data_IF_918322596887
#
_entry.id   IF_918322596887
#
_cell.length_a   1.000
_cell.length_b   1.000
_cell.length_c   1.000
_cell.angle_alpha   90.00
_cell.angle_beta   90.00
_cell.angle_gamma   90.00
#
_symmetry.space_group_name_H-M   'P 1'
#
loop_
_entity.id
_entity.type
_entity.pdbx_description
1 polymer ?
#
# COMPACT_ATOMS: atom_id res chain seq x y z
N UNK A 1 -35.15 1.22 -6.25
CA UNK A 1 -34.64 0.11 -5.17
C UNK A 1 -33.10 -0.37 -5.29
N UNK A 2 -32.74 -0.59 -6.29
CA UNK A 2 -30.99 -0.86 -6.67
C UNK A 2 -30.31 0.58 -5.72
N UNK A 3 -30.38 1.71 -6.10
CA UNK A 3 -29.58 2.20 -4.95
C UNK A 3 -30.01 2.70 -3.57
N UNK A 4 -30.77 1.75 -2.80
CA UNK A 4 -30.99 1.28 -1.63
C UNK A 4 -29.92 0.43 -0.87
N UNK A 5 -29.57 -0.48 -1.44
CA UNK A 5 -28.70 -1.83 -1.52
C UNK A 5 -27.26 -1.96 -1.21
N UNK A 6 -27.06 -0.84 -2.06
CA UNK A 6 -25.35 -0.04 -1.73
C UNK A 6 -24.96 0.86 -0.68
N UNK A 7 -25.75 1.82 -0.16
CA UNK A 7 -25.61 2.29 0.94
C UNK A 7 -25.45 1.99 1.93
N UNK A 8 -26.23 0.60 2.56
CA UNK A 8 -26.12 -0.38 3.76
C UNK A 8 -24.70 -0.59 4.11
N UNK A 9 -23.80 -0.63 2.95
CA UNK A 9 -21.98 -0.67 3.11
C UNK A 9 -21.41 0.12 3.38
N UNK A 10 -20.53 -0.37 3.91
CA UNK A 10 -19.34 0.90 4.21
C UNK A 10 -18.91 1.30 2.84
N UNK A 11 -18.25 2.79 2.42
CA UNK A 11 -17.79 3.11 1.14
C UNK A 11 -17.18 2.88 0.61
N UNK A 12 -15.79 2.13 1.35
CA UNK A 12 -14.78 1.15 0.64
C UNK A 12 -15.18 -0.66 0.32
N UNK A 13 -16.00 -1.06 0.63
CA UNK A 13 -16.38 -2.28 0.61
C UNK A 13 -16.95 -2.98 -0.42
N UNK A 14 -16.84 -3.89 -1.21
CA UNK A 14 -17.13 -4.76 -2.05
C UNK A 14 -18.85 -4.55 -1.91
N UNK A 15 -19.49 -4.95 -0.92
CA UNK A 15 -20.98 -4.82 -1.53
C UNK A 15 -21.87 -3.30 -1.97
N UNK A 16 -20.76 -2.34 -2.12
CA UNK A 16 -20.90 -1.44 -2.57
C UNK A 16 -20.92 -1.24 -3.90
N UNK A 17 -20.16 -2.07 -4.64
CA UNK A 17 -19.83 -2.18 -5.98
C UNK A 17 -20.32 -3.40 -7.15
N UNK A 18 -20.69 -4.60 -5.69
CA UNK A 18 -21.42 -5.84 -6.19
C UNK A 18 -22.60 -5.60 -7.64
N UNK A 19 -22.48 -5.84 -8.40
CA UNK A 19 -23.71 -6.02 -9.60
C UNK A 19 -24.54 -7.48 -8.96
N UNK A 20 -25.64 -7.31 -9.49
CA UNK A 20 -26.95 -8.14 -8.96
C UNK A 20 -27.14 -8.81 -10.39
N UNK A 21 -26.55 -8.24 -11.65
CA UNK A 21 -27.48 -8.70 -12.92
C UNK A 21 -25.83 -10.13 -13.29
N UNK A 22 -26.55 -11.21 -12.90
CA UNK A 22 -25.30 -11.80 -13.25
C UNK A 22 -26.19 -13.57 -13.44
N UNK A 23 -25.09 -14.41 -14.05
CA UNK A 23 -26.18 -15.67 -13.86
C UNK A 23 -25.59 -16.63 -13.05
N UNK A 24 -27.37 -17.06 -12.82
CA UNK A 24 -27.17 -18.20 -11.82
C UNK A 24 -28.46 -19.03 -11.78
N UNK A 25 -28.30 -20.29 -11.75
CA UNK A 25 -29.35 -21.84 -11.85
C UNK A 25 -29.08 -22.45 -10.72
N UNK A 26 -30.19 -23.59 -10.70
CA UNK A 26 -30.80 -24.48 -9.97
C UNK A 26 -29.74 -25.82 -9.92
N UNK A 27 -29.18 -26.22 -9.02
CA UNK A 27 -28.39 -27.46 -8.72
C UNK A 27 -29.01 -29.34 -9.67
N UNK A 28 -30.04 -29.00 -9.93
CA UNK A 28 -30.27 -30.03 -10.18
C UNK A 28 -31.06 -29.92 -11.88
N UNK A 29 -30.63 -29.42 -12.39
CA UNK A 29 -30.66 -28.94 -13.95
C UNK A 29 -29.72 -29.80 -14.72
N UNK A 30 -30.37 -30.05 -16.27
CA UNK A 30 -29.21 -30.48 -16.90
C UNK A 30 -28.67 -29.05 -17.75
N UNK A 31 -27.60 -29.23 -18.40
CA UNK A 31 -27.00 -28.73 -19.58
C UNK A 31 -27.45 -28.15 -21.18
N UNK A 32 -28.43 -28.54 -21.27
CA UNK A 32 -29.69 -28.37 -22.40
C UNK A 32 -30.53 -27.16 -21.74
N UNK A 33 -31.16 -27.49 -20.65
CA UNK A 33 -31.99 -26.58 -19.64
C UNK A 33 -31.37 -25.58 -19.48
N UNK A 34 -29.71 -25.40 -18.55
CA UNK A 34 -29.10 -24.04 -18.59
C UNK A 34 -28.84 -23.04 -20.26
N UNK A 35 -28.57 -23.92 -20.85
CA UNK A 35 -28.31 -23.45 -22.27
C UNK A 35 -29.54 -22.75 -22.71
N UNK A 36 -30.94 -23.18 -22.56
CA UNK A 36 -31.87 -22.25 -22.86
C UNK A 36 -32.22 -21.10 -22.03
N UNK A 37 -31.75 -21.09 -20.33
CA UNK A 37 -31.64 -20.00 -19.78
C UNK A 37 -30.49 -19.42 -20.13
N UNK A 38 -29.46 -19.41 -20.41
CA UNK A 38 -28.30 -18.40 -20.85
C UNK A 38 -28.69 -17.58 -22.43
N UNK A 39 -29.37 -18.90 -23.20
CA UNK A 39 -30.18 -17.72 -24.52
C UNK A 39 -31.03 -17.00 -24.07
N UNK A 40 -32.09 -16.53 -23.19
CA UNK A 40 -32.94 -15.94 -22.84
C UNK A 40 -32.05 -14.70 -21.84
N UNK A 41 -31.71 -14.95 -21.20
CA UNK A 41 -30.84 -13.80 -20.14
C UNK A 41 -29.39 -13.32 -20.17
N UNK A 42 -28.86 -14.01 -21.23
CA UNK A 42 -27.41 -13.41 -22.02
C UNK A 42 -27.70 -11.78 -21.85
N UNK A 43 -28.96 -11.42 -22.62
CA UNK A 43 -28.82 -10.48 -23.51
C UNK A 43 -28.95 -9.17 -22.22
N UNK A 44 -29.75 -9.80 -21.07
CA UNK A 44 -29.63 -8.63 -19.63
C UNK A 44 -28.65 -8.80 -18.66
N UNK A 45 -27.75 -9.96 -19.11
CA UNK A 45 -26.82 -10.10 -17.71
C UNK A 45 -25.32 -9.21 -18.26
N UNK A 46 -25.09 -8.38 -17.35
CA UNK A 46 -24.07 -7.83 -17.53
C UNK A 46 -22.18 -8.90 -17.71
N UNK A 47 -22.37 -10.16 -16.86
CA UNK A 47 -21.28 -11.03 -16.89
C UNK A 47 -21.61 -12.53 -17.05
N UNK A 48 -20.94 -12.80 -18.35
CA UNK A 48 -21.19 -13.97 -18.57
C UNK A 48 -20.45 -15.04 -18.60
N UNK A 49 -18.86 -14.74 -17.57
CA UNK A 49 -17.94 -15.54 -17.75
C UNK A 49 -18.52 -16.65 -16.78
N UNK A 50 -18.52 -16.81 -15.25
CA UNK A 50 -19.62 -17.79 -15.21
C UNK A 50 -20.86 -18.27 -14.55
N UNK A 51 -21.41 -18.75 -14.29
CA UNK A 51 -22.41 -19.44 -13.82
C UNK A 51 -22.44 -19.91 -12.62
N UNK A 52 -23.12 -19.30 -11.77
CA UNK A 52 -23.59 -20.06 -10.12
C UNK A 52 -24.28 -20.71 -9.67
N UNK A 53 -24.32 -21.30 -8.79
CA UNK A 53 -25.14 -22.85 -8.87
C UNK A 53 -25.44 -22.54 -7.32
N UNK A 54 -27.18 -22.21 -7.13
CA UNK A 54 -27.77 -22.46 -5.67
C UNK A 54 -28.53 -23.22 -5.64
N UNK A 55 -28.69 -23.38 -4.15
CA UNK A 55 -30.11 -23.78 -3.93
C UNK A 55 -31.59 -23.19 -3.46
N UNK A 56 -32.48 -23.96 -2.89
CA UNK A 56 -33.55 -23.33 -2.81
C UNK A 56 -33.64 -22.02 -1.94
N UNK A 57 -33.20 -22.22 -1.10
CA UNK A 57 -32.17 -20.53 -0.28
C UNK A 57 -31.42 -19.57 -0.65
N UNK A 58 -31.14 -19.36 -1.99
CA UNK A 58 -30.11 -18.47 -2.69
C UNK A 58 -28.87 -18.94 -2.39
N UNK A 59 -28.09 -20.11 -1.57
CA UNK A 59 -27.49 -20.23 -0.84
C UNK A 59 -26.08 -20.76 -1.81
N UNK A 60 -24.87 -20.12 -1.93
CA UNK A 60 -24.14 -20.74 -3.44
C UNK A 60 -23.69 -22.14 -3.20
N UNK A 61 -23.91 -23.31 -3.84
CA UNK A 61 -23.25 -24.79 -3.59
C UNK A 61 -22.32 -24.64 -4.70
N UNK A 62 -21.70 -23.67 -5.59
CA UNK A 62 -20.59 -23.95 -6.55
C UNK A 62 -20.59 -23.14 -7.68
N UNK A 63 -19.37 -23.19 -9.01
CA UNK A 63 -19.92 -22.38 -10.10
C UNK A 63 -19.48 -23.07 -11.04
N UNK A 64 -19.60 -22.69 -12.30
CA UNK A 64 -18.81 -23.47 -13.47
C UNK A 64 -18.42 -22.39 -14.45
N UNK A 65 -17.60 -22.21 -15.46
CA UNK A 65 -17.50 -21.49 -16.11
C UNK A 65 -18.43 -21.60 -17.94
N UNK A 66 -19.18 -20.86 -18.40
CA UNK A 66 -19.87 -20.85 -19.81
C UNK A 66 -19.00 -21.75 -20.83
N UNK A 67 -17.68 -21.67 -20.80
CA UNK A 67 -17.26 -22.83 -21.28
C UNK A 67 -17.61 -24.12 -21.26
N UNK A 68 -17.64 -24.46 -20.45
CA UNK A 68 -18.15 -26.20 -19.61
C UNK A 68 -19.46 -26.13 -20.28
N UNK A 69 -20.15 -25.07 -20.56
CA UNK A 69 -21.33 -25.61 -20.99
C UNK A 69 -21.84 -25.79 -22.30
N UNK A 70 -20.35 -25.48 -23.24
CA UNK A 70 -20.19 -25.96 -24.39
C UNK A 70 -19.24 -27.33 -24.53
N UNK A 71 -18.42 -27.18 -23.86
CA UNK A 71 -18.00 -28.73 -23.63
C UNK A 71 -18.04 -30.44 -23.25
N UNK A 72 -19.42 -30.17 -22.92
CA UNK A 72 -20.23 -31.16 -22.13
C UNK A 72 -21.45 -31.62 -23.26
N UNK A 73 -21.94 -32.48 -23.12
CA UNK A 73 -23.39 -33.21 -23.69
C UNK A 73 -24.72 -32.46 -22.89
N UNK A 74 -25.90 -31.97 -23.67
CA UNK A 74 -26.34 -31.55 -22.95
C UNK A 74 -27.53 -32.21 -22.14
N UNK A 75 -27.36 -33.66 -21.69
CA UNK A 75 -28.10 -34.98 -21.16
C UNK A 75 -27.18 -35.18 -19.49
N UNK A 76 -26.33 -34.38 -19.57
CA UNK A 76 -24.96 -33.89 -18.34
C UNK A 76 -26.29 -33.03 -17.41
N UNK A 77 -26.00 -33.17 -16.10
CA UNK A 77 -26.29 -32.21 -15.48
C UNK A 77 -25.66 -31.74 -14.84
N UNK A 78 -25.71 -30.30 -14.19
CA UNK A 78 -24.93 -29.67 -14.01
C UNK A 78 -24.03 -29.73 -12.66
N UNK A 79 -24.45 -30.63 -11.91
CA UNK A 79 -23.61 -30.58 -10.56
C UNK A 79 -22.40 -31.57 -11.00
N UNK A 80 -22.28 -32.52 -11.97
CA UNK A 80 -21.00 -32.83 -12.58
C UNK A 80 -20.12 -31.82 -13.25
N UNK A 81 -20.53 -31.21 -13.62
CA UNK A 81 -19.38 -29.80 -13.85
C UNK A 81 -19.04 -28.66 -12.91
N UNK A 82 -19.98 -28.70 -11.69
CA UNK A 82 -20.27 -27.56 -10.72
C UNK A 82 -19.12 -27.53 -9.44
N UNK A 83 -17.65 -26.35 -9.38
CA UNK A 83 -16.97 -26.88 -8.89
C UNK A 83 -17.13 -26.27 -7.04
N UNK A 84 -17.41 -26.67 -6.40
CA UNK A 84 -17.52 -26.44 -5.10
C UNK A 84 -16.91 -25.70 -4.20
N UNK A 85 -15.90 -25.48 -4.08
CA UNK A 85 -14.93 -25.01 -3.75
C UNK A 85 -14.39 -23.86 -4.12
N UNK A 86 -15.24 -22.57 -4.23
CA UNK A 86 -15.57 -21.39 -4.86
C UNK A 86 -14.95 -20.13 -3.49
N UNK A 87 -13.95 -19.65 -4.38
CA UNK A 87 -13.10 -18.76 -3.51
C UNK A 87 -14.25 -17.33 -3.30
N UNK A 88 -14.81 -16.75 -2.63
CA UNK A 88 -15.90 -15.88 -2.04
C UNK A 88 -15.57 -14.66 -1.55
N UNK A 89 -15.56 -13.67 -1.42
CA UNK A 89 -15.54 -12.30 -0.09
C UNK A 89 -17.21 -11.76 0.36
N UNK A 90 -16.40 -11.03 1.27
CA UNK A 90 -18.12 -10.93 2.21
C UNK A 90 -18.46 -9.68 2.23
N UNK A 91 -19.31 -8.83 2.37
CA UNK A 91 -19.89 -7.51 1.46
C UNK A 91 -19.17 -6.39 2.10
N UNK A 92 -18.91 -6.91 3.39
CA UNK A 92 -17.90 -5.77 4.18
C UNK A 92 -16.63 -6.28 3.76
N UNK A 93 -15.91 -6.71 3.20
CA UNK A 93 -14.71 -6.76 3.14
C UNK A 93 -14.43 -5.62 1.82
N UNK A 94 -13.50 -5.39 1.82
CA UNK A 94 -12.66 -3.82 1.20
C UNK A 94 -12.09 -4.46 -0.24
N UNK A 95 -12.37 -3.44 -1.07
CA UNK A 95 -12.42 -3.49 -2.41
C UNK A 95 -10.80 -4.17 -2.72
N UNK A 96 -9.83 -3.28 -2.46
CA UNK A 96 -8.41 -3.55 -2.95
C UNK A 96 -7.94 -5.12 -2.69
N UNK A 97 -8.63 -5.87 -1.06
CA UNK A 97 -8.53 -7.12 -0.06
C UNK A 97 -9.15 -8.02 -1.81
N UNK A 98 -10.48 -7.71 -2.15
CA UNK A 98 -11.06 -8.44 -2.68
C UNK A 98 -10.38 -8.62 -4.38
N UNK A 99 -9.54 -7.59 -5.03
CA UNK A 99 -9.32 -7.19 -5.82
C UNK A 99 -7.79 -8.00 -6.33
N UNK A 100 -6.58 -7.46 -4.43
CA UNK A 100 -5.65 -8.80 -4.44
C UNK A 100 -6.03 -10.55 -4.63
N UNK A 101 -7.26 -11.07 -3.24
CA UNK A 101 -7.67 -12.39 -3.51
C UNK A 101 -7.91 -12.75 -5.41
N UNK A 102 -8.68 -12.04 -5.88
CA UNK A 102 -9.16 -12.31 -7.45
C UNK A 102 -8.04 -12.50 -8.28
N UNK A 103 -6.47 -11.49 -8.26
CA UNK A 103 -5.57 -11.76 -8.78
C UNK A 103 -4.66 -12.97 -8.85
N UNK A 104 -5.11 -13.48 -7.40
CA UNK A 104 -3.83 -14.44 -6.36
C UNK A 104 -4.72 -15.50 -7.18
N UNK A 105 -6.10 -15.47 -7.24
CA UNK A 105 -6.34 -16.87 -7.36
C UNK A 105 -6.96 -16.75 -9.29
N UNK A 106 -6.11 -16.44 -9.79
CA UNK A 106 -6.83 -15.81 -11.22
C UNK A 106 -7.94 -16.13 -11.95
N UNK A 107 -9.25 -15.10 -11.03
CA UNK A 107 -10.30 -15.48 -10.81
C UNK A 107 -11.27 -14.48 -11.79
N UNK A 108 -12.01 -14.42 -12.67
CA UNK A 108 -12.42 -13.41 -13.54
C UNK A 108 -13.71 -12.56 -12.75
N UNK A 109 -14.57 -13.50 -12.07
CA UNK A 109 -15.55 -12.43 -10.91
C UNK A 109 -15.42 -13.20 -9.41
N UNK A 110 -15.27 -12.58 -8.93
CA UNK A 110 -15.51 -12.95 -7.33
C UNK A 110 -17.01 -13.04 -6.95
N UNK A 111 -17.70 -13.53 -6.42
CA UNK A 111 -18.90 -13.66 -5.93
C UNK A 111 -18.95 -13.49 -4.45
N UNK A 112 -19.86 -12.43 -3.78
CA UNK A 112 -20.02 -11.62 -2.81
C UNK A 112 -20.93 -12.62 -1.87
N UNK A 113 -20.49 -12.90 -0.75
CA UNK A 113 -21.34 -13.96 -0.06
C UNK A 113 -21.79 -13.43 1.17
N UNK A 114 -23.12 -13.74 2.17
CA UNK A 114 -23.25 -13.32 3.45
C UNK A 114 -24.15 -14.71 4.19
N UNK A 115 -23.28 -15.04 5.17
CA UNK A 115 -24.34 -16.33 5.93
C UNK A 115 -24.90 -17.53 4.56
N UNK A 116 -23.89 -17.73 4.21
CA UNK A 116 -23.59 -18.90 2.59
C UNK A 116 -24.64 -17.88 1.92
N UNK A 117 -25.69 -17.38 1.78
CA UNK A 117 -26.00 -16.38 0.65
C UNK A 117 -25.48 -15.62 -0.03
N UNK A 118 -25.85 -16.16 -1.80
CA UNK A 118 -25.36 -15.34 -3.11
C UNK A 118 -25.77 -13.50 -2.84
N UNK A 119 -25.46 -13.11 -2.91
CA UNK A 119 -25.73 -11.16 -2.70
C UNK A 119 -25.38 -10.79 -3.82
N UNK A 120 -24.35 -10.99 -4.52
CA UNK A 120 -23.47 -10.54 -5.96
C UNK A 120 -22.41 -11.00 -6.43
N UNK A 121 -21.96 -10.82 -7.39
CA UNK A 121 -20.88 -10.53 -7.66
C UNK A 121 -19.85 -9.45 -8.46
N UNK A 122 -18.69 -9.84 -8.25
CA UNK A 122 -17.52 -8.14 -8.28
C UNK A 122 -17.07 -8.73 -9.65
N UNK A 123 -16.91 -8.18 -11.08
CA UNK A 123 -16.65 -8.35 -12.43
C UNK A 123 -15.18 -7.79 -12.54
N UNK A 124 -14.72 -8.59 -13.71
CA UNK A 124 -13.32 -8.41 -13.72
C UNK A 124 -13.39 -6.74 -14.30
N UNK A 125 -13.76 -6.18 -14.94
CA UNK A 125 -13.96 -4.66 -15.26
C UNK A 125 -13.78 -4.30 -13.51
N UNK A 126 -14.64 -4.23 -13.24
CA UNK A 126 -14.38 -3.68 -11.78
C UNK A 126 -13.14 -3.28 -10.86
N UNK A 127 -12.97 -5.08 -11.04
CA UNK A 127 -11.61 -5.45 -10.32
C UNK A 127 -10.79 -4.04 -10.92
N UNK A 128 -10.39 -4.56 -12.31
CA UNK A 128 -9.46 -3.64 -12.90
C UNK A 128 -9.65 -2.02 -12.40
N UNK A 129 -10.75 -1.11 -12.36
CA UNK A 129 -11.29 -0.54 -12.01
C UNK A 129 -10.95 -0.09 -10.57
N UNK A 130 -10.60 -1.23 -9.33
CA UNK A 130 -10.12 -0.57 -8.06
C UNK A 130 -8.41 -0.89 -8.28
N UNK A 131 -8.26 -1.59 -8.82
CA UNK A 131 -6.67 -1.77 -9.21
C UNK A 131 -6.08 -0.14 -9.90
N UNK A 132 -6.66 0.18 -10.84
CA UNK A 132 -6.16 1.17 -11.50
C UNK A 132 -6.72 2.25 -10.58
N UNK A 133 -7.27 2.64 -9.92
CA UNK A 133 -7.61 3.67 -9.10
C UNK A 133 -6.79 3.55 -8.00
N UNK A 134 -6.66 2.09 -7.34
CA UNK A 134 -5.42 2.65 -5.95
C UNK A 134 -3.96 2.84 -6.54
N UNK A 135 -3.41 2.51 -7.73
CA UNK A 135 -2.43 3.01 -7.91
C UNK A 135 -2.04 4.39 -8.46
N UNK A 136 -3.04 4.89 -8.77
CA UNK A 136 -3.27 6.25 -9.07
C UNK A 136 -3.56 7.14 -7.58
N UNK A 137 -4.20 6.38 -6.36
CA UNK A 137 -4.03 7.32 -5.36
C UNK A 137 -3.30 7.12 -4.56
N UNK A 138 -2.69 6.09 -4.44
CA UNK A 138 -1.05 5.67 -4.07
C UNK A 138 0.01 6.29 -4.06
N UNK A 139 0.13 6.69 -5.64
CA UNK A 139 1.14 7.60 -6.52
C UNK A 139 0.75 9.20 -5.41
N UNK A 140 -0.33 9.46 -5.69
CA UNK A 140 -0.45 10.97 -5.21
C UNK A 140 -0.48 10.97 -3.72
N UNK A 141 -0.79 9.79 -3.18
CA UNK A 141 -1.01 10.44 -1.64
C UNK A 141 0.63 9.95 -1.44
N UNK A 142 1.92 9.47 -2.20
CA UNK A 142 3.04 9.40 -1.39
C UNK A 142 3.61 10.71 -2.00
N UNK A 143 2.88 11.56 -3.09
CA UNK A 143 3.84 12.79 -2.99
C UNK A 143 3.07 13.74 -2.09
N UNK A 144 2.53 13.28 -1.16
CA UNK A 144 1.46 14.26 -0.53
C UNK A 144 -0.05 15.03 -1.18
N UNK A 145 -0.21 14.50 -2.28
CA UNK A 145 -1.32 15.33 -3.14
C UNK A 145 -2.68 14.44 -2.77
N UNK A 146 -3.89 15.22 -1.92
CA UNK A 146 -5.18 14.74 -2.19
C UNK A 146 -5.70 13.99 -3.25
N UNK A 147 -6.69 13.04 -2.82
CA UNK A 147 -6.71 11.98 -3.82
C UNK A 147 -8.35 12.87 -4.38
N UNK A 148 -8.91 14.06 -4.03
CA UNK A 148 -9.43 14.63 -5.16
C UNK A 148 -8.76 15.04 -6.22
N UNK A 149 -7.64 14.84 -6.38
CA UNK A 149 -7.49 15.18 -8.06
C UNK A 149 -7.64 14.55 -8.55
N UNK A 150 -8.10 12.55 -8.38
CA UNK A 150 -8.73 11.31 -9.02
C UNK A 150 -10.29 11.55 -9.68
N UNK A 151 -10.62 12.82 -9.52
CA UNK A 151 -12.03 13.43 -9.80
C UNK A 151 -12.06 14.10 -10.87
N UNK A 152 -10.79 14.46 -11.16
CA UNK A 152 -10.17 15.01 -12.55
C UNK A 152 -9.38 14.41 -13.70
N UNK A 153 -9.82 14.81 -14.82
CA UNK A 153 -8.91 14.12 -16.18
C UNK A 153 -7.24 14.28 -16.01
N UNK A 154 -7.44 15.35 -15.91
CA UNK A 154 -5.80 16.49 -15.89
C UNK A 154 -5.79 17.15 -15.01
N UNK A 155 -4.57 17.24 -14.27
CA UNK A 155 -3.96 18.92 -13.93
C UNK A 155 -4.85 19.93 -14.01
N UNK A 156 -4.91 20.21 -15.81
CA UNK A 156 -5.18 21.39 -16.54
C UNK A 156 -7.19 21.74 -15.86
N UNK A 157 -7.80 20.76 -15.85
CA UNK A 157 -9.17 20.48 -15.48
C UNK A 157 -9.73 21.21 -13.91
N UNK A 158 -8.90 20.95 -13.00
CA UNK A 158 -8.58 21.38 -11.52
C UNK A 158 -8.62 23.06 -11.29
N UNK A 159 -9.51 23.48 -11.21
CA UNK A 159 -9.63 24.82 -10.89
C UNK A 159 -8.37 25.12 -9.55
N UNK A 160 -7.75 26.25 -10.36
CA UNK A 160 -6.20 26.85 -9.83
C UNK A 160 -6.40 27.01 -8.60
N UNK A 161 -7.35 27.67 -7.69
CA UNK A 161 -7.15 27.92 -6.15
C UNK A 161 -7.61 27.02 -5.42
N UNK A 162 -8.35 25.58 -5.88
CA UNK A 162 -8.20 24.21 -5.38
C UNK A 162 -7.10 23.43 -5.51
N UNK A 163 -6.36 23.47 -6.45
CA UNK A 163 -4.90 22.86 -7.08
C UNK A 163 -4.24 23.10 -5.89
N UNK A 164 -4.01 24.49 -5.19
CA UNK A 164 -3.21 25.07 -4.32
C UNK A 164 -3.71 24.71 -3.04
N UNK A 165 -4.94 24.66 -1.85
CA UNK A 165 -5.57 24.50 -1.33
C UNK A 165 -5.37 22.94 -1.50
N UNK A 166 -5.32 21.50 -2.12
CA UNK A 166 -5.06 20.70 -1.79
C UNK A 166 -3.77 20.56 -1.67
N UNK A 167 -2.93 21.10 -1.96
CA UNK A 167 -1.10 20.98 -1.85
C UNK A 167 -0.50 21.69 -1.06
N UNK A 168 -1.19 22.94 -0.47
CA UNK A 168 -0.91 23.93 0.67
C UNK A 168 -0.79 23.29 2.09
N UNK A 169 -1.72 22.51 2.26
CA UNK A 169 -1.63 21.17 3.98
C UNK A 169 -0.90 20.72 4.19
N UNK A 170 0.00 19.82 3.14
CA UNK A 170 1.47 19.24 3.38
C UNK A 170 2.45 20.26 3.27
N UNK A 171 2.51 20.95 2.28
CA UNK A 171 4.02 21.96 2.28
C UNK A 171 3.94 22.65 4.26
N UNK A 172 2.89 23.23 4.99
CA UNK A 172 2.63 24.06 5.88
C UNK A 172 3.26 22.70 7.00
N UNK A 173 2.33 21.16 6.82
CA UNK A 173 3.09 20.28 7.87
C UNK A 173 4.43 20.50 7.48
N UNK A 174 5.22 20.29 6.30
CA UNK A 174 6.82 19.88 5.38
C UNK A 174 7.53 21.12 6.39
N UNK A 175 7.04 22.54 6.42
CA UNK A 175 7.14 23.80 7.13
C UNK A 175 7.34 23.37 8.06
N UNK A 176 6.29 23.29 9.54
CA UNK A 176 6.74 22.86 10.67
C UNK A 176 7.77 21.62 10.59
N UNK A 177 7.40 21.24 9.97
CA UNK A 177 9.01 19.64 10.17
C UNK A 177 10.12 20.15 9.83
N UNK A 178 10.72 21.03 9.09
CA UNK A 178 11.78 21.92 8.57
C UNK A 178 11.59 23.28 9.81
N UNK A 179 11.23 23.51 10.29
CA UNK A 179 11.34 24.12 11.09
C UNK A 179 11.65 23.77 12.78
N UNK A 180 10.66 22.81 12.95
CA UNK A 180 11.33 21.74 13.71
C UNK A 180 12.54 21.03 14.30
N UNK A 181 13.11 20.79 12.91
CA UNK A 181 14.84 20.51 12.41
C UNK A 181 15.96 21.37 12.61
N UNK A 182 15.32 22.57 12.60
CA UNK A 182 16.12 23.72 12.73
C UNK A 182 16.09 24.27 14.46
N UNK A 183 15.31 23.81 15.18
CA UNK A 183 15.52 23.61 16.52
C UNK A 183 16.55 23.28 16.54
N UNK A 184 16.37 21.40 16.46
CA UNK A 184 17.13 20.31 17.42
C UNK A 184 18.51 21.13 16.70
N UNK A 185 19.09 21.33 15.04
CA UNK A 185 19.99 21.97 15.06
C UNK A 185 20.91 23.11 15.74
N UNK A 186 19.76 23.89 16.31
CA UNK A 186 20.16 24.53 17.56
C UNK A 186 20.75 24.60 18.68
N UNK A 187 19.91 23.33 19.46
CA UNK A 187 20.64 23.10 20.29
C UNK A 187 22.01 22.50 20.26
N UNK A 188 22.79 22.04 19.46
CA UNK A 188 23.78 21.78 18.87
C UNK A 188 24.99 22.95 18.79
N UNK A 189 24.27 24.00 18.75
CA UNK A 189 24.94 25.39 18.10
C UNK A 189 26.05 25.32 18.79
N UNK A 190 26.62 25.03 19.72
CA UNK A 190 27.99 24.93 20.59
C UNK A 190 28.91 23.96 19.57
N UNK A 191 28.66 22.93 19.29
CA UNK A 191 29.23 21.31 18.66
C UNK A 191 29.56 22.26 17.55
N UNK A 192 28.58 23.25 16.33
CA UNK A 192 28.57 23.79 15.68
C UNK A 192 29.62 24.96 15.37
N UNK A 193 29.96 25.84 16.56
CA UNK A 193 30.76 26.54 16.69
C UNK A 193 32.26 26.20 17.07
N UNK A 194 32.55 24.98 17.22
CA UNK A 194 33.77 24.76 16.82
C UNK A 194 34.46 23.66 15.62
N UNK A 195 33.16 23.31 15.06
CA UNK A 195 33.41 22.14 14.34
C UNK A 195 31.82 22.49 12.88
N UNK A 196 32.42 24.09 12.34
CA UNK A 196 31.94 24.05 11.20
C UNK A 196 31.24 23.02 10.03
N UNK A 197 32.26 22.33 9.71
CA UNK A 197 32.34 21.03 8.60
C UNK A 197 31.82 20.57 9.01
N UNK A 198 30.99 20.13 10.18
CA UNK A 198 29.70 18.87 10.46
C UNK A 198 28.62 19.44 9.74
N UNK A 199 27.87 21.12 9.53
CA UNK A 199 26.93 21.35 8.80
C UNK A 199 26.95 21.52 7.85
N UNK A 200 28.65 21.47 7.28
CA UNK A 200 28.54 21.27 5.51
C UNK A 200 27.79 19.59 4.79
N UNK A 201 28.01 18.42 5.58
CA UNK A 201 27.14 17.39 5.92
C UNK A 201 25.52 16.78 5.91
N UNK A 202 25.26 17.91 6.84
CA UNK A 202 24.07 17.83 6.92
C UNK A 202 22.64 17.13 5.98
N UNK A 203 22.89 18.29 4.78
CA UNK A 203 22.63 17.62 3.22
C UNK A 203 22.55 16.05 3.42
N UNK A 204 23.77 15.73 2.90
CA UNK A 204 24.03 14.38 2.83
C UNK A 204 23.24 13.20 4.27
N UNK A 205 23.57 13.36 5.45
CA UNK A 205 23.19 12.94 6.09
C UNK A 205 21.76 12.63 5.97
N UNK A 206 20.85 13.69 6.32
CA UNK A 206 19.59 14.32 5.97
C UNK A 206 19.08 13.13 4.98
N UNK A 207 19.77 13.38 3.75
CA UNK A 207 19.00 12.97 2.43
C UNK A 207 19.44 11.40 2.52
N UNK A 208 20.52 10.82 2.96
CA UNK A 208 20.62 9.39 2.57
C UNK A 208 19.86 8.52 4.21
N UNK A 209 19.66 9.26 5.19
CA UNK A 209 18.92 8.44 6.31
C UNK A 209 17.42 8.19 5.18
N UNK A 210 16.73 9.68 5.05
CA UNK A 210 15.98 9.67 3.84
C UNK A 210 15.31 8.61 3.07
N UNK A 211 16.02 8.72 2.55
CA UNK A 211 16.49 8.02 1.52
C UNK A 211 16.27 6.04 1.68
N UNK A 212 17.44 5.57 3.02
CA UNK A 212 16.88 3.82 3.29
C UNK A 212 15.51 3.85 4.20
N UNK A 213 15.31 5.42 4.60
CA UNK A 213 14.13 5.24 5.28
C UNK A 213 12.95 4.22 4.69
N UNK A 214 12.55 5.57 3.59
CA UNK A 214 11.81 5.40 2.38
C UNK A 214 11.85 4.06 1.97
N UNK A 215 13.15 3.39 1.57
CA UNK A 215 13.09 2.19 0.78
C UNK A 215 12.29 1.45 1.94
N UNK A 216 12.74 1.21 3.04
CA UNK A 216 12.83 0.23 3.95
C UNK A 216 10.92 0.31 4.25
N UNK A 217 10.58 1.60 4.70
CA UNK A 217 9.30 1.39 4.40
C UNK A 217 8.56 1.39 3.05
N UNK A 218 8.93 1.05 2.08
CA UNK A 218 8.29 0.72 1.17
C UNK A 218 8.05 -0.46 0.67
N UNK A 219 9.27 -1.64 1.04
CA UNK A 219 9.16 -2.67 1.03
C UNK A 219 8.14 -3.25 2.09
N UNK A 220 8.60 -2.56 3.44
CA UNK A 220 7.69 -3.09 4.67
C UNK A 220 6.13 -3.21 3.92
N UNK A 221 5.55 -1.83 3.48
CA UNK A 221 3.81 -1.86 3.45
C UNK A 221 4.02 -2.81 1.98
N UNK A 222 4.60 -2.78 1.08
CA UNK A 222 4.09 -3.83 0.00
C UNK A 222 4.50 -5.22 0.34
N UNK A 223 4.80 -5.71 1.09
CA UNK A 223 5.00 -7.26 2.15
C UNK A 223 3.98 -7.19 3.04
N UNK A 224 3.28 -6.40 3.72
CA UNK A 224 2.60 -5.98 4.69
C UNK A 224 0.82 -6.20 3.78
N UNK A 225 1.25 -5.76 2.06
CA UNK A 225 -0.22 -5.86 1.87
C UNK A 225 -0.09 -7.40 1.30
N UNK A 226 1.18 -8.22 0.81
CA UNK A 226 0.86 -8.98 0.52
C UNK A 226 0.58 -10.25 1.33
N UNK A 227 1.56 -10.39 2.28
CA UNK A 227 1.45 -11.32 3.54
C UNK A 227 0.33 -10.99 4.69
N UNK A 228 -0.34 -9.70 4.50
CA UNK A 228 -0.85 -9.45 5.87
C UNK A 228 -0.27 -10.02 7.50
N UNK A 229 -1.29 -10.62 7.75
CA UNK A 229 -0.92 -11.06 9.08
C UNK A 229 -0.08 -12.62 9.32
N UNK A 230 0.26 -12.75 7.90
CA UNK A 230 1.43 -14.22 8.07
C UNK A 230 2.85 -13.54 7.85
N UNK A 231 3.14 -12.06 8.04
CA UNK A 231 4.20 -11.54 8.15
C UNK A 231 4.91 -11.83 9.44
N UNK A 232 5.70 -12.14 9.55
CA UNK A 232 6.60 -12.53 11.15
C UNK A 232 7.61 -11.35 10.99
N UNK A 233 6.93 -10.06 12.01
CA UNK A 233 7.72 -8.81 12.06
C UNK A 233 8.68 -9.20 12.81
N UNK A 234 9.19 -9.39 13.30
CA UNK A 234 10.69 -9.76 14.04
C UNK A 234 11.50 -10.15 13.55
N UNK A 235 11.18 -10.98 12.27
CA UNK A 235 12.48 -11.66 11.62
C UNK A 235 12.50 -10.88 10.46
N UNK A 236 11.70 -10.16 9.74
CA UNK A 236 11.52 -8.94 8.73
C UNK A 236 12.65 -7.79 9.37
N UNK A 237 12.07 -7.33 10.80
CA UNK A 237 12.42 -6.25 10.89
C UNK A 237 14.24 -6.74 11.13
N UNK A 238 14.47 -7.78 11.69
CA UNK A 238 15.97 -8.06 11.94
C UNK A 238 16.55 -8.25 10.58
N UNK A 239 16.39 -8.33 9.38
CA UNK A 239 17.04 -9.05 8.35
C UNK A 239 16.76 -7.46 7.83
N UNK A 240 15.66 -6.58 7.83
CA UNK A 240 16.02 -5.26 7.37
C UNK A 240 17.44 -4.06 8.28
N UNK A 241 17.42 -4.38 9.53
CA UNK A 241 18.60 -4.03 10.61
C UNK A 241 19.59 -4.63 9.74
N UNK A 242 19.75 -5.80 9.49
CA UNK A 242 20.84 -6.24 8.69
C UNK A 242 21.55 -5.86 6.96
N UNK A 243 20.58 -5.76 6.24
CA UNK A 243 20.69 -4.69 5.13
C UNK A 243 21.21 -3.53 5.27
N UNK A 244 20.49 -2.98 6.20
CA UNK A 244 20.45 -1.32 6.71
C UNK A 244 22.06 -1.11 7.20
N UNK A 245 22.48 -1.98 7.97
CA UNK A 245 24.35 -2.23 8.94
C UNK A 245 25.44 -2.67 7.38
N UNK A 246 24.99 -3.50 6.53
CA UNK A 246 26.08 -3.81 4.94
C UNK A 246 25.43 -2.15 4.28
N UNK A 247 24.44 -1.79 4.45
CA UNK A 247 24.39 -0.61 3.30
C UNK A 247 25.16 0.87 4.10
N UNK A 248 24.46 1.11 5.12
CA UNK A 248 25.28 1.67 5.49
C UNK A 248 26.85 2.08 5.94
N UNK A 249 27.53 0.88 6.53
CA UNK A 249 28.71 0.44 6.58
C UNK A 249 29.18 0.86 4.97
N UNK A 250 29.27 0.29 3.51
CA UNK A 250 29.34 0.65 2.66
C UNK A 250 29.79 2.52 2.65
N UNK A 251 28.39 2.73 2.34
CA UNK A 251 28.30 4.50 2.77
C UNK A 251 28.85 5.08 3.56
N UNK A 252 29.06 4.97 4.68
CA UNK A 252 29.77 5.64 5.21
C UNK A 252 31.25 5.04 5.21
N UNK A 253 31.96 4.46 4.33
CA UNK A 253 33.19 3.98 4.43
C UNK A 253 33.95 4.92 2.87
N UNK A 254 32.64 4.99 1.92
CA UNK A 254 32.61 5.69 0.92
C UNK A 254 32.88 7.43 1.34
N UNK A 255 31.86 7.93 2.00
CA UNK A 255 31.53 8.93 2.91
C UNK A 255 33.35 9.64 3.67
N UNK A 256 33.80 8.46 4.46
CA UNK A 256 35.14 8.47 4.63
C UNK A 256 36.12 9.10 3.91
N UNK A 257 36.44 7.94 2.66
CA UNK A 257 37.02 7.94 1.53
C UNK A 257 37.03 9.84 1.30
N UNK A 258 35.84 10.14 0.75
CA UNK A 258 35.82 11.35 0.01
C UNK A 258 35.91 12.47 0.58
N UNK A 259 35.28 12.52 2.12
CA UNK A 259 36.18 13.45 3.36
C UNK A 259 37.67 13.29 2.93
N UNK A 260 38.27 12.39 3.71
CA UNK A 260 39.85 12.55 3.80
C UNK A 260 40.13 12.95 2.48
N UNK A 261 40.29 12.64 1.09
CA UNK A 261 40.73 12.91 -0.09
C UNK A 261 40.36 14.65 -0.47
N UNK A 262 39.60 15.59 0.03
CA UNK A 262 39.10 16.55 -0.44
C UNK A 262 39.42 17.68 0.83
N UNK A 263 39.49 17.19 1.85
CA UNK A 263 39.23 18.06 3.29
C UNK A 263 40.98 17.58 4.14
N UNK A 264 41.42 16.42 3.83
CA UNK A 264 42.65 16.00 4.53
C UNK A 264 42.45 15.90 5.82
N UNK A 265 41.38 15.65 6.39
CA UNK A 265 41.50 15.67 8.26
C UNK A 265 40.79 14.59 8.30
N UNK A 266 41.27 13.45 8.63
CA UNK A 266 41.02 11.94 8.86
C UNK A 266 40.31 11.98 10.34
N UNK A 267 40.54 12.34 10.97
CA UNK A 267 39.73 12.70 12.39
C UNK A 267 38.23 12.98 12.16
N UNK A 268 38.07 14.30 11.37
CA UNK A 268 36.96 14.87 10.92
C UNK A 268 36.08 13.99 10.24
N UNK A 269 36.77 12.84 9.39
CA UNK A 269 36.38 12.17 8.42
C UNK A 269 35.83 10.54 8.93
N UNK A 270 36.66 10.60 10.03
CA UNK A 270 35.70 9.52 11.01
C UNK A 270 34.82 9.73 11.59
N UNK A 271 34.91 11.03 12.05
CA UNK A 271 33.52 11.44 13.12
C UNK A 271 32.14 11.18 12.24
N UNK A 272 32.53 12.17 10.80
CA UNK A 272 31.48 12.14 9.87
C UNK A 272 31.14 10.93 9.68
N UNK A 273 31.84 9.90 8.89
CA UNK A 273 31.23 8.51 8.76
C UNK A 273 31.01 7.67 9.80
N UNK A 274 31.40 7.88 11.15
CA UNK A 274 30.58 7.07 12.17
C UNK A 274 29.63 7.23 12.20
N UNK A 275 29.46 8.55 11.75
CA UNK A 275 27.66 9.50 12.71
C UNK A 275 26.75 8.99 11.82
N UNK A 276 27.06 8.93 10.32
CA UNK A 276 26.65 8.40 8.76
C UNK A 276 25.75 7.34 9.27
N UNK A 277 26.54 5.86 9.49
CA UNK A 277 26.30 4.80 9.60
C UNK A 277 25.49 4.53 10.52
N UNK A 278 25.58 4.93 12.13
CA UNK A 278 24.50 5.13 13.32
C UNK A 278 23.34 5.74 12.79
N UNK A 279 23.63 6.71 11.96
CA UNK A 279 22.25 7.17 11.79
C UNK A 279 21.60 7.14 10.68
N UNK A 280 22.18 6.21 9.45
CA UNK A 280 21.60 5.20 8.46
C UNK A 280 21.11 4.27 8.98
N UNK A 281 21.40 3.37 10.14
CA UNK A 281 21.11 2.03 10.71
C UNK A 281 19.76 2.68 11.92
N UNK A 282 19.74 3.54 12.72
CA UNK A 282 19.04 3.77 13.42
C UNK A 282 17.81 4.29 12.97
N UNK A 283 18.09 5.65 12.34
CA UNK A 283 16.65 6.31 11.60
C UNK A 283 15.84 5.26 10.72
N UNK A 284 16.72 4.07 9.86
CA UNK A 284 15.95 3.32 9.01
C UNK A 284 15.23 2.58 9.89
N UNK A 285 15.87 1.77 11.08
CA UNK A 285 14.60 1.47 12.27
C UNK A 285 13.83 2.25 12.64
N UNK A 286 13.40 3.54 12.76
CA UNK A 286 12.65 4.72 13.25
C UNK A 286 11.55 4.55 12.25
N UNK A 287 11.97 4.57 10.58
CA UNK A 287 11.10 4.79 9.84
C UNK A 287 10.15 3.16 9.70
N UNK A 288 10.69 2.36 9.65
CA UNK A 288 9.83 1.09 9.85
C UNK A 288 9.12 1.26 11.04
N UNK A 289 9.51 1.31 12.53
CA UNK A 289 8.58 1.91 13.90
C UNK A 289 7.59 2.73 13.47
N UNK A 290 7.85 3.46 12.74
CA UNK A 290 6.56 4.55 12.58
C UNK A 290 5.48 4.29 11.29
N UNK A 291 6.28 2.97 10.74
CA UNK A 291 4.72 2.57 9.69
C UNK A 291 4.33 1.73 10.62
N UNK A 292 4.55 1.22 11.37
CA UNK A 292 4.02 -0.06 11.89
C UNK A 292 3.03 0.35 12.82
N UNK A 293 4.02 1.71 13.72
CA UNK A 293 2.77 2.21 14.63
C UNK A 293 1.75 3.00 13.62
N UNK A 294 1.74 3.02 12.93
CA UNK A 294 0.20 3.50 12.11
C UNK A 294 -0.73 2.89 11.46
N UNK A 295 -0.05 1.34 11.05
CA UNK A 295 -0.70 0.37 11.13
C UNK A 295 -1.41 -0.44 12.28
N UNK A 296 -0.72 -0.23 13.36
CA UNK A 296 -1.29 -0.21 15.14
C UNK A 296 -2.52 0.39 15.29
N UNK A 297 -2.66 1.72 15.30
CA UNK A 297 -3.21 2.72 15.00
C UNK A 297 -4.67 2.58 14.34
N UNK A 298 -4.82 1.89 13.14
CA UNK A 298 -5.54 1.71 12.18
C UNK A 298 -5.48 3.00 11.06
N UNK A 299 -4.56 3.92 10.84
CA UNK A 299 -4.33 4.56 10.12
C UNK A 299 -3.84 4.02 9.14
N UNK A 300 -3.95 4.76 8.06
CA UNK A 300 -2.58 3.83 6.49
C UNK A 300 -1.54 4.09 6.93
N UNK A 301 -0.82 2.89 6.91
CA UNK A 301 0.62 2.71 6.95
C UNK A 301 1.37 3.73 5.97
N UNK A 302 0.69 4.25 4.53
CA UNK A 302 1.63 4.68 3.96
C UNK A 302 1.92 6.56 3.83
N UNK A 303 0.66 7.07 4.97
CA UNK A 303 0.86 8.00 5.68
C UNK A 303 2.65 8.35 6.28
N UNK A 304 2.96 7.22 6.80
CA UNK A 304 4.04 6.91 7.58
C UNK A 304 5.56 7.06 6.54
N UNK A 305 5.16 7.15 5.42
CA UNK A 305 6.28 7.11 4.15
C UNK A 305 6.06 8.50 3.50
N UNK A 306 5.05 9.46 3.98
CA UNK A 306 4.97 10.30 3.20
C UNK A 306 5.31 11.67 3.63
N UNK A 307 5.03 12.84 3.39
CA UNK A 307 5.63 14.23 4.19
C UNK A 307 5.94 14.07 5.90
N UNK A 308 5.02 13.53 6.50
CA UNK A 308 5.11 13.17 7.91
C UNK A 308 6.45 12.23 8.25
N UNK A 309 6.47 11.22 7.54
CA UNK A 309 7.58 10.14 7.74
C UNK A 309 8.54 10.68 7.24
N UNK A 310 8.82 11.43 6.27
CA UNK A 310 10.02 12.94 6.27
C UNK A 310 10.51 13.82 7.03
N UNK A 311 9.66 14.38 7.97
CA UNK A 311 9.85 15.10 8.79
C UNK A 311 10.32 14.24 10.32
N UNK A 312 9.79 12.88 10.51
CA UNK A 312 10.46 12.03 11.71
C UNK A 312 11.60 11.65 11.12
N UNK A 313 12.19 11.29 9.73
CA UNK A 313 13.28 11.13 9.54
C UNK A 313 14.39 12.05 9.66
N UNK A 314 14.07 12.92 8.78
CA UNK A 314 15.01 14.35 9.30
C UNK A 314 15.36 14.42 10.64
N UNK A 315 14.40 14.76 11.76
CA UNK A 315 14.62 15.07 12.97
C UNK A 315 15.78 13.77 13.78
N UNK A 316 14.98 12.72 13.19
CA UNK A 316 16.05 11.63 14.17
C UNK A 316 16.87 11.73 13.67
N UNK A 317 17.78 12.16 11.85
CA UNK A 317 18.92 11.73 11.75
C UNK A 317 19.76 12.65 12.17
N UNK A 318 19.48 13.99 12.38
CA UNK A 318 19.65 15.29 12.55
C UNK A 318 20.27 15.01 14.28
N UNK A 319 19.48 14.53 14.93
CA UNK A 319 19.59 14.10 16.05
C UNK A 319 21.21 13.09 16.55
N UNK A 320 20.40 12.05 15.69
CA UNK A 320 21.72 11.24 15.98
C UNK A 320 23.06 11.55 15.51
N UNK A 321 23.05 11.71 14.03
CA UNK A 321 24.21 12.76 14.05
C UNK A 321 25.07 13.37 14.48
N UNK A 322 24.20 14.39 15.30
CA UNK A 322 25.54 15.49 16.16
C UNK A 322 25.01 14.76 17.75
N UNK A 323 24.20 14.19 18.10
CA UNK A 323 25.04 13.41 19.44
C UNK A 323 26.23 12.53 19.16
N UNK A 324 26.32 11.71 18.19
CA UNK A 324 27.41 10.62 17.64
C UNK A 324 28.55 11.30 17.60
N UNK A 325 28.48 12.55 16.77
CA UNK A 325 29.77 13.55 16.83
C UNK A 325 30.18 14.74 17.52
N UNK A 326 28.94 15.02 18.78
CA UNK A 326 29.58 15.59 20.05
C UNK A 326 30.46 14.55 20.97
N UNK A 327 29.38 13.30 20.38
CA UNK A 327 30.46 12.16 21.56
C UNK A 327 31.58 11.84 21.52
N UNK A 328 32.19 11.82 20.15
CA UNK A 328 33.13 11.54 19.77
C UNK A 328 34.25 12.69 19.49
N UNK A 329 33.40 13.99 19.71
CA UNK A 329 34.66 15.28 19.50
C UNK A 329 34.90 15.11 20.59
N UNK A 330 34.18 14.70 21.95
CA UNK A 330 34.10 15.04 23.27
C UNK A 330 33.69 16.59 23.77
N UNK A 331 32.63 16.99 23.20
CA UNK A 331 31.51 18.19 23.45
C UNK A 331 30.28 18.13 23.20
#
# INVERSE_FOLDING_TARGET
MKAYIHEQYPRHSVGRIMIHDFLKVQNDLKISEVLQILKKDMKKSKLIDYVYVIDSDNNLLGVFSIKDVFDYPGTVRISAITRKNVISVTPDTEREIAADITIKHNIKAIPVVKKRKLLGVVSSDEILSIINRSLREDVLHFAGIHKSHLKYENTLAIPFFLNVLHRLPWLLVGLIGITASSLFIGIFKSTLENYLILAFFLPSIVYMSGAMGVQHQTLFIRDLAIMGKQLKFKSYFLRQIGIGSILGLIISLLVFLIIFLFWREPYIAMVISISMFFTIVISSCTALITTILMNKLKLDPAVGSGPLGTIISDVTSIIIYFVIASLLLGV
#
